data_IF_214312536844
#
_entry.id   IF_214312536844
#
_cell.length_a   1.000
_cell.length_b   1.000
_cell.length_c   1.000
_cell.angle_alpha   90.00
_cell.angle_beta   90.00
_cell.angle_gamma   90.00
#
_symmetry.space_group_name_H-M   'P 1'
#
loop_
_entity.id
_entity.type
_entity.pdbx_description
1 polymer ?
#
# COMPACT_ATOMS: atom_id res chain seq x y z
N UNK A 1 -5.67 -1.69 -3.55
CA UNK A 1 -5.06 -2.41 -2.16
C UNK A 1 -4.99 -3.93 -2.58
N UNK A 2 -3.71 -4.64 -2.30
CA UNK A 2 -3.67 -5.60 -2.79
C UNK A 2 -3.54 -6.47 -1.38
N UNK A 3 -3.98 -7.41 -1.10
CA UNK A 3 -4.07 -8.20 0.43
C UNK A 3 -2.86 -8.61 1.13
N UNK A 4 -2.05 -7.91 1.33
CA UNK A 4 -0.88 -8.16 2.19
C UNK A 4 -1.03 -8.79 3.31
N UNK A 5 -0.65 -10.11 3.40
CA UNK A 5 -0.17 -11.03 5.00
C UNK A 5 0.57 -10.93 5.51
N UNK A 6 0.62 -10.27 6.61
CA UNK A 6 1.43 -10.02 7.49
C UNK A 6 2.36 -11.37 7.59
N UNK A 7 3.97 -11.14 7.42
CA UNK A 7 5.19 -12.38 7.84
C UNK A 7 5.04 -13.07 6.31
N UNK A 8 4.48 -13.18 5.37
CA UNK A 8 4.84 -13.41 3.85
C UNK A 8 4.64 -12.62 2.89
N UNK A 9 4.04 -11.08 3.08
CA UNK A 9 4.09 -9.81 2.14
C UNK A 9 5.20 -8.66 2.72
N UNK A 10 5.92 -8.96 3.75
CA UNK A 10 6.31 -7.89 5.21
C UNK A 10 6.94 -6.58 3.86
N UNK A 11 6.74 -5.24 4.21
CA UNK A 11 7.29 -4.32 3.24
C UNK A 11 6.49 -3.92 1.71
N UNK A 12 5.03 -5.32 1.38
CA UNK A 12 4.28 -4.35 0.14
C UNK A 12 3.24 -3.78 0.43
N UNK A 13 3.39 -2.82 1.74
CA UNK A 13 2.14 -2.13 2.24
C UNK A 13 2.05 -2.29 3.98
N UNK A 14 0.94 -1.44 4.06
CA UNK A 14 0.10 -1.72 5.54
C UNK A 14 0.12 -3.32 5.78
N UNK A 15 0.88 -4.16 6.85
CA UNK A 15 0.46 -5.19 7.02
C UNK A 15 -0.29 -5.86 7.62
N UNK A 16 -0.95 -5.44 8.75
CA UNK A 16 -2.34 -5.22 9.07
C UNK A 16 -3.71 -5.36 8.42
N UNK A 17 -3.45 -4.66 7.16
CA UNK A 17 -4.37 -4.18 6.21
C UNK A 17 -5.30 -5.53 5.36
N UNK A 18 -4.86 -6.01 5.41
CA UNK A 18 -5.84 -7.65 5.14
C UNK A 18 -6.33 -8.09 6.26
N UNK A 19 -5.35 -8.36 7.84
CA UNK A 19 -6.35 -8.57 8.44
C UNK A 19 -7.69 -7.76 8.99
N UNK A 20 -6.90 -6.45 9.03
CA UNK A 20 -8.40 -5.40 8.87
C UNK A 20 -9.46 -5.42 8.55
N UNK A 21 -9.19 -6.45 7.36
CA UNK A 21 -10.89 -6.21 6.39
C UNK A 21 -11.34 -7.28 6.63
N UNK A 22 -10.59 -8.61 6.57
CA UNK A 22 -11.14 -9.83 6.78
C UNK A 22 -11.78 -9.95 8.51
N UNK A 23 -11.58 -9.47 9.27
CA UNK A 23 -11.34 -9.41 10.41
C UNK A 23 -12.76 -8.14 11.24
N UNK A 24 -12.75 -7.00 10.51
CA UNK A 24 -14.33 -6.59 10.31
C UNK A 24 -15.23 -6.73 9.45
N UNK A 25 -15.21 -7.63 8.62
CA UNK A 25 -16.12 -8.21 7.83
C UNK A 25 -16.53 -6.64 7.19
N UNK A 26 -15.89 -5.30 6.76
CA UNK A 26 -16.02 -4.09 5.88
C UNK A 26 -15.51 -4.39 5.04
N UNK A 27 -16.12 -3.63 4.16
CA UNK A 27 -15.56 -3.80 2.35
C UNK A 27 -14.47 -2.73 2.25
N UNK A 28 -13.64 -2.64 1.33
CA UNK A 28 -12.46 -2.26 0.62
C UNK A 28 -12.91 -0.83 0.73
N UNK A 29 -12.29 0.22 1.66
CA UNK A 29 -12.91 1.67 1.53
C UNK A 29 -12.69 2.37 0.38
N UNK A 30 -11.24 1.47 -0.78
CA UNK A 30 -10.82 2.12 -2.10
C UNK A 30 -11.77 1.67 -3.23
N UNK A 31 -12.60 0.44 -2.77
CA UNK A 31 -13.60 0.28 -4.02
C UNK A 31 -14.81 1.95 -4.44
N UNK A 32 -14.93 1.38 -5.57
CA UNK A 32 -16.20 2.44 -6.42
C UNK A 32 -17.33 2.50 -5.49
N UNK A 33 -17.65 2.12 -4.72
CA UNK A 33 -18.94 1.89 -4.05
C UNK A 33 -18.88 2.85 -3.00
N UNK A 34 -17.86 3.73 -2.51
CA UNK A 34 -17.76 4.50 -1.20
C UNK A 34 -17.28 5.94 -2.42
N UNK A 35 -17.54 5.88 -3.73
CA UNK A 35 -17.46 7.28 -4.72
C UNK A 35 -15.87 7.77 -4.00
N UNK A 36 -15.16 6.68 -4.30
CA UNK A 36 -13.74 7.17 -3.14
C UNK A 36 -12.72 7.83 -4.69
N UNK A 37 -12.23 8.77 -4.59
CA UNK A 37 -11.62 9.34 -5.44
C UNK A 37 -10.13 8.49 -4.75
N UNK A 38 -9.14 7.74 -5.60
CA UNK A 38 -8.24 6.85 -5.51
C UNK A 38 -6.84 7.75 -5.68
N UNK A 39 -5.84 8.30 -4.80
CA UNK A 39 -4.45 8.38 -5.41
C UNK A 39 -3.80 7.19 -5.01
N UNK A 40 -2.48 7.35 -5.55
CA UNK A 40 -1.36 5.87 -5.21
C UNK A 40 -0.61 6.28 -3.83
N UNK A 41 -0.39 5.32 -3.20
CA UNK A 41 0.56 5.29 -1.57
C UNK A 41 1.54 4.31 -1.51
N UNK A 42 1.75 3.71 -2.82
CA UNK A 42 3.19 2.64 -2.98
C UNK A 42 4.33 3.03 -3.00
N UNK A 43 4.63 4.64 -3.36
CA UNK A 43 5.56 5.20 -3.59
C UNK A 43 5.79 5.63 -5.18
N UNK A 44 6.47 6.53 -5.37
CA UNK A 44 6.83 7.45 -6.62
C UNK A 44 7.82 6.75 -7.35
N UNK A 45 7.78 5.80 -8.37
CA UNK A 45 8.92 5.01 -9.21
C UNK A 45 9.60 6.01 -9.98
N UNK A 46 11.00 5.75 -9.23
CA UNK A 46 12.33 6.66 -9.61
C UNK A 46 12.39 7.78 -8.14
N UNK A 47 11.57 7.90 -7.95
CA UNK A 47 11.50 9.06 -6.83
C UNK A 47 11.98 8.52 -5.51
N UNK A 48 13.43 8.44 -5.08
CA UNK A 48 13.63 8.24 -3.70
C UNK A 48 13.06 8.99 -2.49
N UNK A 49 12.74 10.65 -2.65
CA UNK A 49 11.87 10.86 -1.36
C UNK A 49 10.86 10.64 -1.60
N UNK A 50 9.78 9.77 -1.82
CA UNK A 50 8.50 9.36 -1.85
C UNK A 50 8.09 7.76 -1.61
N UNK A 51 8.57 7.02 -0.64
CA UNK A 51 7.71 5.81 -0.32
C UNK A 51 6.57 5.97 -0.34
N UNK A 52 6.44 4.08 -0.41
CA UNK A 52 5.23 3.39 -0.38
C UNK A 52 5.03 3.48 1.44
N UNK A 53 3.74 3.46 1.68
CA UNK A 53 3.72 3.15 2.97
C UNK A 53 3.75 0.92 3.54
N UNK A 54 4.95 0.76 4.27
CA UNK A 54 5.25 -0.48 4.64
C UNK A 54 5.05 -0.60 5.96
N UNK A 55 4.51 -0.03 6.68
CA UNK A 55 3.81 0.29 8.36
C UNK A 55 2.73 0.15 8.67
N UNK A 56 2.06 -0.53 9.50
CA UNK A 56 0.83 0.79 9.98
C UNK A 56 0.36 1.32 10.99
N UNK A 57 1.78 1.86 11.92
CA UNK A 57 1.75 2.57 12.60
C UNK A 57 1.58 3.82 11.79
N UNK A 58 2.01 5.09 12.78
CA UNK A 58 1.50 6.61 12.01
C UNK A 58 2.63 7.22 11.53
N UNK A 59 3.57 7.05 12.66
CA UNK A 59 5.44 7.32 12.72
C UNK A 59 6.15 6.45 12.87
N UNK A 60 6.11 5.49 12.18
CA UNK A 60 7.35 4.58 11.98
C UNK A 60 8.26 4.75 10.20
N UNK A 61 9.22 4.72 11.07
CA UNK A 61 10.63 5.17 9.86
C UNK A 61 12.08 5.44 11.23
N UNK A 62 13.03 4.31 11.31
CA UNK A 62 14.10 4.89 11.86
C UNK A 62 15.13 5.00 10.52
N UNK A 63 15.65 6.14 10.23
CA UNK A 63 17.15 6.46 8.95
C UNK A 63 18.07 5.23 9.30
N UNK A 64 18.19 5.10 10.77
CA UNK A 64 19.57 4.32 11.02
C UNK A 64 18.94 2.60 10.92
N UNK A 65 17.71 2.35 11.24
CA UNK A 65 17.00 0.65 11.03
C UNK A 65 16.29 0.54 9.60
N UNK A 66 16.46 0.69 8.60
CA UNK A 66 15.55 0.87 7.46
C UNK A 66 14.75 -0.20 7.47
N UNK A 67 14.84 -1.40 7.75
CA UNK A 67 13.78 -2.49 7.89
C UNK A 67 12.57 -2.06 9.20
N UNK A 68 12.56 -1.08 9.41
CA UNK A 68 11.39 -0.49 10.37
C UNK A 68 10.25 -0.26 9.34
N UNK A 69 10.43 0.43 8.13
CA UNK A 69 9.50 1.05 7.39
C UNK A 69 8.46 2.06 7.25
N UNK A 70 7.77 2.52 6.39
CA UNK A 70 7.16 4.04 6.41
C UNK A 70 5.73 3.76 6.82
N UNK A 71 5.43 4.45 8.44
CA UNK A 71 4.20 4.73 8.53
C UNK A 71 3.70 5.94 7.73
N UNK A 72 2.13 5.88 7.82
CA UNK A 72 0.86 6.65 7.12
C UNK A 72 1.25 7.91 7.32
N UNK A 73 1.91 8.30 8.23
CA UNK A 73 2.09 10.33 8.50
C UNK A 73 3.70 10.56 8.39
N UNK A 74 5.03 9.39 8.09
CA UNK A 74 6.13 9.65 7.70
C UNK A 74 5.97 10.85 6.27
N UNK A 75 7.06 12.04 6.42
CA UNK A 75 6.93 12.57 5.87
C UNK A 75 7.87 12.26 4.37
N UNK A 76 8.19 11.48 4.20
CA UNK A 76 9.00 11.25 3.02
C UNK A 76 8.10 9.75 2.30
N UNK A 77 6.18 9.71 2.87
CA UNK A 77 5.79 8.74 2.15
C UNK A 77 4.89 9.88 1.04
N UNK A 78 4.71 8.96 -0.18
CA UNK A 78 3.80 9.39 -1.18
C UNK A 78 2.38 9.51 -0.69
N UNK A 79 2.20 8.97 0.32
CA UNK A 79 0.60 8.69 0.52
C UNK A 79 0.08 10.29 1.57
N UNK A 80 1.37 10.26 2.52
CA UNK A 80 1.39 11.78 3.05
C UNK A 80 1.27 13.15 2.13
N UNK A 81 2.29 13.16 1.41
CA UNK A 81 2.29 14.24 0.20
C UNK A 81 1.19 14.38 -0.75
N UNK A 82 0.90 13.23 -1.16
CA UNK A 82 -1.10 13.61 -1.62
C UNK A 82 -1.96 13.55 -0.64
N UNK A 83 -2.15 13.60 0.88
CA UNK A 83 -2.97 14.09 1.06
C UNK A 83 -3.01 15.57 1.77
N UNK A 84 -1.91 15.86 1.79
CA UNK A 84 -1.24 17.69 1.78
C UNK A 84 -1.62 18.20 0.32
N UNK A 85 -1.16 17.71 -0.61
CA UNK A 85 -1.71 18.04 -1.83
C UNK A 85 -2.88 18.50 -2.05
N UNK A 86 -3.63 17.36 -1.62
CA UNK A 86 -5.59 17.35 -1.80
C UNK A 86 -5.91 17.99 -1.19
N UNK A 87 -5.40 18.40 0.32
CA UNK A 87 -6.32 19.62 1.46
C UNK A 87 -5.89 20.52 1.09
N UNK A 88 -5.06 21.25 0.91
CA UNK A 88 -4.81 22.50 0.30
C UNK A 88 -4.47 22.86 -0.76
N UNK A 89 -5.93 22.27 -2.00
CA UNK A 89 -6.48 22.79 -2.98
C UNK A 89 -5.30 22.61 -4.27
N UNK A 90 -4.40 21.74 -4.14
CA UNK A 90 -3.26 21.15 -5.46
C UNK A 90 -3.47 19.70 -5.58
N UNK A 91 -4.46 19.58 -5.80
CA UNK A 91 -5.08 18.16 -6.71
C UNK A 91 -4.75 17.71 -7.91
N UNK A 92 -4.52 18.69 -8.59
CA UNK A 92 -3.87 18.24 -10.19
C UNK A 92 -2.39 17.54 -9.67
N UNK A 93 -1.77 17.95 -8.69
CA UNK A 93 -0.54 17.61 -8.47
C UNK A 93 0.04 16.37 -7.83
N UNK A 94 -1.34 15.66 -7.12
CA UNK A 94 -1.96 14.18 -6.21
C UNK A 94 -1.14 13.39 -7.53
N UNK A 95 -0.43 12.41 -7.35
CA UNK A 95 -0.09 10.95 -7.90
C UNK A 95 -1.55 10.20 -8.11
N UNK A 96 -1.36 10.10 -9.72
CA UNK A 96 -3.00 9.18 -10.01
C UNK A 96 -2.36 7.96 -9.40
N UNK A 97 -3.54 7.31 -9.01
CA UNK A 97 -3.69 5.77 -8.97
C UNK A 97 -3.21 4.82 -9.40
N UNK A 98 -2.19 3.73 -8.82
CA UNK A 98 -2.09 2.97 -9.68
C UNK A 98 -2.48 1.62 -9.19
N UNK A 99 -2.71 0.44 -9.46
CA UNK A 99 -3.29 -0.87 -8.93
C UNK A 99 -1.46 -1.32 -8.31
N UNK A 100 -1.99 -1.92 -7.39
CA UNK A 100 -0.69 -2.41 -6.19
C UNK A 100 -0.32 -3.96 -7.00
N UNK A 101 1.07 -4.16 -7.68
CA UNK A 101 1.00 -5.60 -8.00
C UNK A 101 0.17 -6.39 -7.37
N UNK A 102 -0.07 -7.87 -7.59
CA UNK A 102 -0.47 -8.78 -7.06
C UNK A 102 0.53 -8.95 -5.78
N UNK A 103 0.32 -9.97 -4.72
CA UNK A 103 1.07 -10.73 -3.90
C UNK A 103 1.73 -11.88 -4.14
N UNK A 104 2.86 -12.75 -4.00
CA UNK A 104 3.18 -13.71 -4.60
C UNK A 104 2.19 -14.45 -4.49
N UNK A 105 1.05 -14.41 -3.03
CA UNK A 105 0.02 -15.49 -2.78
C UNK A 105 -0.89 -15.28 -3.96
N UNK A 106 -1.18 -14.28 -4.43
CA UNK A 106 -2.08 -13.90 -5.37
C UNK A 106 -1.68 -14.35 -6.63
N UNK A 107 -0.51 -14.20 -6.81
CA UNK A 107 0.31 -14.24 -8.53
C UNK A 107 0.60 -15.59 -8.47
N UNK A 108 0.42 -16.93 -7.40
CA UNK A 108 0.07 -17.92 -7.51
C UNK A 108 -0.73 -18.66 -7.47
N UNK A 109 -1.74 -18.21 -6.99
CA UNK A 109 -3.42 -18.50 -7.66
C UNK A 109 -3.69 -18.06 -8.50
N UNK A 110 -2.95 -17.12 -9.41
CA UNK A 110 -3.61 -17.04 -10.54
C UNK A 110 -3.05 -17.65 -11.41
N UNK A 111 -1.67 -18.36 -11.33
CA UNK A 111 -0.98 -18.85 -12.33
C UNK A 111 -0.33 -20.26 -11.14
N UNK A 112 -1.14 -21.04 -11.41
CA UNK A 112 -1.10 -22.25 -10.98
C UNK A 112 -0.04 -22.94 -11.02
N UNK A 113 1.06 -22.93 -10.73
CA UNK A 113 1.91 -23.96 -11.65
C UNK A 113 1.51 -25.79 -11.87
N UNK A 114 0.74 -26.06 -13.02
CA UNK A 114 0.65 -27.32 -13.03
C UNK A 114 2.13 -28.11 -12.82
N UNK A 115 2.16 -28.57 -11.27
CA UNK A 115 3.31 -29.74 -11.01
C UNK A 115 2.90 -30.48 -12.07
N UNK A 116 2.91 -30.56 -12.87
CA UNK A 116 3.09 -32.17 -13.49
C UNK A 116 3.26 -33.30 -12.73
N UNK A 117 2.55 -33.66 -12.62
CA UNK A 117 2.64 -35.48 -11.55
C UNK A 117 2.84 -36.02 -13.00
N UNK A 118 3.68 -37.15 -12.50
CA UNK A 118 4.41 -37.89 -13.93
C UNK A 118 4.17 -38.95 -14.53
#
# INVERSE_FOLDING_TARGET
MVEVLPGLEAGKGDEWAAVGRLGSGRGNPISESFDAQRANSSGVLGNEELHGVTAHDQLVHNTADPASGYGYFDNRTEALNNTALASTGQSSRVSAYVPPPLTLLQERLRNPIIVGTP
#
